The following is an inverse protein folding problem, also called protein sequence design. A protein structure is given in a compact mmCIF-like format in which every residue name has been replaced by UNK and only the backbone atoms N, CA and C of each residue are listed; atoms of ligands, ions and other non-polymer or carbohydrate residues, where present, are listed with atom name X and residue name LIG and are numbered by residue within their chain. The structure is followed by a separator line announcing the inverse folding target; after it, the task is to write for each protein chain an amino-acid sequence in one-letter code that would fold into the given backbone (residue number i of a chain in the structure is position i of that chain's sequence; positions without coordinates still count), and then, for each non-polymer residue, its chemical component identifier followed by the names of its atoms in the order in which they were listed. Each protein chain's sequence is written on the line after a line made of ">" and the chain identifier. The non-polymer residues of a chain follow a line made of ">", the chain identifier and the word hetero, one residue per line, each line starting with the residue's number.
data_IF_178818113955
#
_entry.id   IF_178818113955
#
_cell.length_a   1.000
_cell.length_b   1.000
_cell.length_c   1.000
_cell.angle_alpha   90.00
_cell.angle_beta   90.00
_cell.angle_gamma   90.00
#
_symmetry.space_group_name_H-M   'P 1'
#
loop_
_entity.id
_entity.type
_entity.pdbx_description
1 polymer ?
#
# COMPACT_ATOMS: atom_id res chain seq x y z
N UNK A 1 5.33 -26.18 -2.71
CA UNK A 1 4.65 -25.05 -4.00
C UNK A 1 5.68 -24.75 -4.37
N UNK A 2 5.82 -24.29 -5.82
CA UNK A 2 6.51 -23.97 -6.92
C UNK A 2 6.48 -22.31 -6.69
N UNK A 3 7.58 -21.87 -6.51
CA UNK A 3 7.87 -20.21 -6.85
C UNK A 3 7.41 -20.05 -8.18
N UNK A 4 7.04 -18.82 -8.18
CA UNK A 4 6.59 -17.84 -9.70
C UNK A 4 7.65 -18.14 -10.32
N UNK A 5 8.05 -17.67 -11.52
CA UNK A 5 9.28 -17.64 -12.16
C UNK A 5 10.10 -16.08 -12.08
N UNK A 6 10.96 -15.47 -12.13
CA UNK A 6 11.45 -14.92 -12.10
C UNK A 6 10.94 -13.80 -13.15
N UNK A 7 10.46 -12.24 -12.74
CA UNK A 7 9.89 -11.46 -13.84
C UNK A 7 11.22 -11.29 -14.72
N UNK A 8 11.34 -10.90 -15.75
CA UNK A 8 11.86 -10.12 -16.80
C UNK A 8 12.53 -8.90 -16.22
N UNK A 9 14.03 -8.37 -16.73
CA UNK A 9 14.60 -6.89 -16.33
C UNK A 9 13.70 -5.77 -17.26
N UNK A 10 13.48 -4.91 -16.36
CA UNK A 10 12.96 -3.76 -16.66
C UNK A 10 13.82 -2.78 -16.80
N UNK A 11 13.98 -1.44 -17.33
CA UNK A 11 14.80 -0.24 -17.33
C UNK A 11 14.39 0.50 -16.31
N UNK A 12 15.51 1.62 -15.98
CA UNK A 12 15.06 2.36 -14.87
C UNK A 12 14.34 3.19 -15.32
N UNK A 13 14.26 3.82 -16.40
CA UNK A 13 13.42 5.05 -17.07
C UNK A 13 11.89 4.54 -16.36
N UNK A 14 11.67 2.95 -16.78
CA UNK A 14 10.42 3.00 -16.39
C UNK A 14 10.06 2.57 -14.54
N UNK A 15 10.85 2.38 -14.13
CA UNK A 15 10.40 2.63 -12.99
C UNK A 15 10.44 4.06 -12.28
N UNK A 16 11.37 5.01 -12.72
CA UNK A 16 11.14 6.44 -12.79
C UNK A 16 10.21 7.10 -12.75
N UNK A 17 8.84 6.37 -14.00
CA UNK A 17 7.47 6.93 -14.23
C UNK A 17 6.96 6.82 -12.86
N UNK A 18 7.11 5.91 -11.96
CA UNK A 18 6.12 6.15 -10.90
C UNK A 18 6.47 6.71 -9.52
N UNK A 19 5.35 7.62 -9.60
CA UNK A 19 5.80 8.36 -8.26
C UNK A 19 5.50 7.65 -6.82
N UNK A 20 6.85 7.01 -6.28
CA UNK A 20 6.55 6.42 -5.04
C UNK A 20 6.92 7.61 -3.76
N UNK A 21 6.43 7.85 -2.54
CA UNK A 21 6.18 8.49 -1.88
C UNK A 21 6.02 8.31 -0.20
N UNK A 22 6.66 8.25 0.71
CA UNK A 22 7.02 8.04 2.29
C UNK A 22 5.47 8.95 2.55
N UNK A 23 4.77 8.58 3.70
CA UNK A 23 3.74 9.53 4.44
C UNK A 23 3.57 8.64 5.33
N UNK A 24 2.91 9.60 6.49
CA UNK A 24 2.75 9.12 7.89
C UNK A 24 1.13 8.91 7.96
N UNK A 25 0.87 7.52 8.91
CA UNK A 25 -0.28 7.36 8.66
C UNK A 25 -0.88 7.72 9.78
N UNK A 26 -1.42 8.84 9.59
CA UNK A 26 -2.53 9.39 11.22
C UNK A 26 -3.58 9.06 11.35
N UNK A 27 -4.12 8.06 10.90
CA UNK A 27 -5.30 7.32 11.70
C UNK A 27 -5.47 5.60 10.94
N UNK A 28 -6.24 5.76 11.33
CA UNK A 28 -6.49 3.77 10.83
C UNK A 28 -8.30 3.40 11.25
N UNK A 29 -8.97 3.33 10.40
CA UNK A 29 -10.33 2.58 10.50
C UNK A 29 -10.80 1.54 9.77
N UNK A 30 -11.35 0.82 10.29
CA UNK A 30 -12.01 -0.24 9.29
C UNK A 30 -12.90 -0.38 8.58
N UNK A 31 -13.00 -0.88 7.74
CA UNK A 31 -13.79 -1.07 6.43
C UNK A 31 -14.63 -1.94 6.71
N UNK A 32 -16.10 -1.12 6.80
CA UNK A 32 -17.66 -2.14 7.08
C UNK A 32 -17.43 -2.79 6.05
N UNK A 33 -18.33 -4.24 6.84
CA UNK A 33 -18.44 -5.70 6.33
C UNK A 33 -16.76 -6.22 5.51
N UNK A 34 -15.73 -5.84 6.21
CA UNK A 34 -14.43 -6.20 5.90
C UNK A 34 -13.64 -6.61 7.03
N UNK A 35 -13.81 -8.03 7.06
CA UNK A 35 -12.59 -8.74 8.39
C UNK A 35 -11.41 -8.58 7.77
N UNK A 36 -10.54 -8.31 6.53
CA UNK A 36 -9.51 -8.26 6.40
C UNK A 36 -8.75 -6.58 6.04
N UNK A 37 -9.83 -5.42 5.74
CA UNK A 37 -9.24 -4.41 5.39
C UNK A 37 -9.48 -3.27 6.38
N UNK A 38 -8.46 -2.47 6.14
CA UNK A 38 -8.34 -0.94 6.94
C UNK A 38 -8.26 -0.05 5.72
N UNK A 39 -8.79 1.20 5.95
CA UNK A 39 -8.68 2.48 5.57
C UNK A 39 -7.46 3.22 6.26
N UNK A 40 -6.33 3.54 6.07
CA UNK A 40 -5.22 4.61 6.13
C UNK A 40 -5.51 5.84 5.71
N UNK A 41 -5.40 6.75 6.57
CA UNK A 41 -5.56 8.22 6.44
C UNK A 41 -4.06 8.50 6.43
N UNK A 42 -3.47 9.01 5.34
CA UNK A 42 -1.92 8.68 5.11
C UNK A 42 -1.72 10.55 4.88
N UNK A 43 -0.80 11.04 5.19
CA UNK A 43 -0.13 12.00 5.61
C UNK A 43 1.17 12.23 4.45
N UNK A 44 1.20 12.88 3.43
CA UNK A 44 2.32 13.11 2.47
C UNK A 44 3.09 14.19 2.72
N UNK A 45 2.65 14.85 4.05
CA UNK A 45 3.23 16.34 4.01
C UNK A 45 2.28 17.45 2.93
N UNK A 46 2.22 17.15 1.92
CA UNK A 46 1.90 18.24 0.72
C UNK A 46 0.37 18.01 1.29
N UNK A 47 -0.40 16.75 0.90
CA UNK A 47 -1.77 16.05 0.85
C UNK A 47 -1.67 15.10 1.67
N UNK A 48 -3.05 14.41 2.14
CA UNK A 48 -3.59 13.80 2.73
C UNK A 48 -4.28 12.96 1.72
N UNK A 49 -4.44 11.36 1.50
CA UNK A 49 -4.91 10.22 1.03
C UNK A 49 -5.49 9.12 1.29
N UNK A 50 -6.48 8.90 1.55
CA UNK A 50 -6.80 7.63 1.88
C UNK A 50 -6.61 6.27 1.22
N UNK A 51 -6.00 5.50 1.90
CA UNK A 51 -5.90 4.28 1.17
C UNK A 51 -5.85 2.79 1.87
N UNK A 52 -6.75 2.11 1.11
CA UNK A 52 -7.15 0.84 2.05
C UNK A 52 -6.23 -0.52 1.39
N UNK A 53 -6.29 -1.15 2.89
CA UNK A 53 -4.90 -1.97 2.80
C UNK A 53 -5.55 -3.11 3.67
N UNK A 54 -4.87 -4.18 2.89
CA UNK A 54 -5.40 -5.65 3.71
C UNK A 54 -4.55 -6.44 5.10
N UNK A 55 -4.49 -5.25 6.15
CA UNK A 55 -3.47 -5.55 6.69
C UNK A 55 -4.57 -6.03 8.58
N UNK A 56 -5.39 -5.63 8.17
CA UNK A 56 -6.57 -5.60 9.47
C UNK A 56 -5.98 -6.72 10.56
N UNK A 57 -5.65 -8.07 10.20
CA UNK A 57 -4.90 -9.77 10.65
C UNK A 57 -3.78 -9.90 10.57
N UNK A 58 -2.96 -8.95 9.91
CA UNK A 58 -1.84 -9.17 9.96
C UNK A 58 -0.95 -9.22 11.19
N UNK A 59 -1.07 -9.08 12.51
CA UNK A 59 -0.62 -9.17 13.89
C UNK A 59 -1.58 -10.18 14.86
N UNK A 60 -2.67 -10.82 14.51
CA UNK A 60 -3.69 -11.18 14.75
C UNK A 60 -3.29 -12.85 15.39
#
# INVERSE_FOLDING_TARGET
>A
MTPAPVKPTISPEVLNQIDIRVGTIESVSDVVNSEKLVALRVNFGDHKRTVVAGMKRERS
#
